data_IF_859628209132
#
_entry.id   IF_859628209132
#
_cell.length_a   1.000
_cell.length_b   1.000
_cell.length_c   1.000
_cell.angle_alpha   90.00
_cell.angle_beta   90.00
_cell.angle_gamma   90.00
#
_symmetry.space_group_name_H-M   'P 1'
#
loop_
_entity.id
_entity.type
_entity.pdbx_description
1 polymer ?
#
# COMPACT_ATOMS: atom_id res chain seq x y z
N UNK A 1 -16.20 -24.67 -24.62
CA UNK A 1 -16.39 -23.59 -24.10
C UNK A 1 -15.33 -23.08 -22.88
N UNK A 2 -14.49 -22.21 -23.19
CA UNK A 2 -13.89 -21.68 -22.49
C UNK A 2 -14.57 -20.35 -21.90
N UNK A 3 -14.33 -20.46 -20.50
CA UNK A 3 -14.68 -19.66 -20.05
C UNK A 3 -13.22 -18.86 -19.64
N UNK A 4 -13.13 -18.02 -20.40
CA UNK A 4 -12.81 -17.10 -20.35
C UNK A 4 -13.47 -15.96 -19.61
N UNK A 5 -12.95 -16.18 -18.38
CA UNK A 5 -12.80 -15.38 -16.98
C UNK A 5 -11.78 -14.27 -17.52
N UNK A 6 -12.15 -13.33 -18.65
CA UNK A 6 -11.87 -11.58 -18.35
C UNK A 6 -12.17 -11.41 -17.17
N UNK A 7 -10.94 -11.21 -16.23
CA UNK A 7 -10.89 -11.37 -15.08
C UNK A 7 -11.12 -9.61 -15.68
N UNK A 8 -12.43 -8.86 -15.52
CA UNK A 8 -12.33 -7.21 -15.61
C UNK A 8 -11.57 -6.82 -14.79
N UNK A 9 -10.17 -6.48 -15.47
CA UNK A 9 -8.99 -5.87 -14.31
C UNK A 9 -9.52 -4.26 -14.76
N UNK A 10 -10.38 -4.02 -13.01
CA UNK A 10 -10.75 -2.67 -12.87
C UNK A 10 -10.24 -1.69 -12.82
N UNK A 11 -9.78 -0.55 -13.89
CA UNK A 11 -9.16 0.44 -14.57
C UNK A 11 -9.59 1.81 -13.74
N UNK A 12 -10.28 1.07 -12.91
CA UNK A 12 -10.90 2.50 -11.39
C UNK A 12 -10.50 2.73 -10.31
N UNK A 13 -9.53 1.68 -9.26
CA UNK A 13 -8.71 1.41 -8.47
C UNK A 13 -7.49 2.24 -8.88
N UNK A 14 -8.36 3.63 -7.86
CA UNK A 14 -7.12 4.89 -7.03
C UNK A 14 -5.72 3.93 -6.56
N UNK A 15 -5.57 2.81 -6.63
CA UNK A 15 -4.85 1.83 -5.78
C UNK A 15 -4.30 0.78 -6.80
N UNK A 16 -3.29 0.91 -7.53
CA UNK A 16 -2.92 0.00 -8.45
C UNK A 16 -2.10 -1.23 -6.95
N UNK A 17 -1.97 -2.52 -7.78
CA UNK A 17 -1.29 -3.39 -6.79
C UNK A 17 0.28 -3.69 -6.42
N UNK A 18 0.69 -2.47 -7.31
CA UNK A 18 2.15 -2.64 -7.33
C UNK A 18 2.36 -1.30 -6.03
N UNK A 19 1.77 -0.14 -6.34
CA UNK A 19 1.90 0.72 -5.55
C UNK A 19 1.26 0.20 -4.12
N UNK A 20 0.43 -0.70 -3.65
CA UNK A 20 0.02 -0.84 -2.79
C UNK A 20 1.02 -1.47 -1.51
N UNK A 21 1.51 -2.57 -2.26
CA UNK A 21 2.62 -3.76 -1.86
C UNK A 21 4.13 -2.74 -1.50
N UNK A 22 4.17 -2.24 -2.47
CA UNK A 22 5.35 -1.64 -1.88
C UNK A 22 5.10 -0.46 -0.99
N UNK A 23 3.78 0.44 -0.83
CA UNK A 23 3.31 1.47 0.11
C UNK A 23 3.15 1.02 1.40
N UNK A 24 2.39 -0.21 1.14
CA UNK A 24 2.01 -1.15 2.60
C UNK A 24 3.24 -1.59 3.09
N UNK A 25 4.02 -2.50 2.35
CA UNK A 25 4.79 -2.73 2.54
C UNK A 25 6.17 -2.21 3.29
N UNK A 26 6.41 -0.88 3.27
CA UNK A 26 7.29 0.20 3.63
C UNK A 26 6.34 0.81 4.73
N UNK A 27 5.66 1.20 4.63
CA UNK A 27 4.52 2.32 5.86
C UNK A 27 4.45 1.17 6.90
N UNK A 28 4.50 -0.14 7.36
CA UNK A 28 4.41 -0.80 8.07
C UNK A 28 5.81 -1.69 8.45
N UNK A 29 7.25 -1.47 7.57
CA UNK A 29 8.08 -1.61 8.19
C UNK A 29 8.64 -0.68 8.86
N UNK A 30 8.41 0.27 8.58
CA UNK A 30 8.45 1.44 9.10
C UNK A 30 8.22 2.36 10.51
N UNK A 31 6.82 1.80 10.33
CA UNK A 31 5.45 1.93 11.95
C UNK A 31 5.66 1.37 12.75
N UNK A 32 6.18 0.19 12.27
CA UNK A 32 6.58 -1.31 13.72
C UNK A 32 8.28 -0.60 13.98
N UNK A 33 9.06 -0.57 13.26
CA UNK A 33 10.33 0.17 13.87
C UNK A 33 10.55 1.39 14.78
N UNK A 34 9.42 2.31 14.17
CA UNK A 34 9.66 3.61 15.04
C UNK A 34 8.51 2.97 16.40
N UNK A 35 7.68 2.34 16.28
CA UNK A 35 6.57 2.17 17.22
C UNK A 35 7.05 1.34 18.48
N UNK A 36 8.40 0.47 18.10
CA UNK A 36 9.27 -0.46 18.92
C UNK A 36 10.37 0.43 19.13
N UNK A 37 10.35 1.26 18.78
CA UNK A 37 12.10 2.23 19.51
C UNK A 37 11.37 3.32 20.84
N UNK A 38 10.26 3.60 19.87
CA UNK A 38 9.17 4.12 20.78
C UNK A 38 8.56 3.58 22.20
N UNK A 39 8.54 2.16 22.21
CA UNK A 39 7.95 1.28 23.00
C UNK A 39 6.49 1.37 22.97
N UNK A 40 5.90 2.59 21.81
CA UNK A 40 4.42 2.60 21.87
C UNK A 40 4.10 2.52 20.59
N UNK A 41 3.89 1.22 19.89
CA UNK A 41 3.16 0.75 18.65
C UNK A 41 1.97 0.55 18.91
N UNK A 42 1.12 1.06 19.60
CA UNK A 42 0.23 1.23 19.16
C UNK A 42 -0.04 2.92 18.69
N UNK A 43 0.55 4.11 18.91
CA UNK A 43 -0.02 5.03 18.00
C UNK A 43 0.89 5.10 16.63
N UNK A 44 2.13 3.99 17.18
CA UNK A 44 3.39 4.33 15.90
C UNK A 44 2.59 3.79 14.67
N UNK A 45 1.70 1.63 14.92
CA UNK A 45 1.38 0.87 14.07
C UNK A 45 0.77 2.13 12.82
N UNK A 46 -0.97 2.48 13.77
CA UNK A 46 -1.63 2.93 12.75
C UNK A 46 -1.40 4.71 11.78
N UNK A 47 0.02 5.12 12.37
CA UNK A 47 0.42 6.19 11.56
C UNK A 47 1.42 5.39 10.58
N UNK A 48 1.96 4.78 10.73
CA UNK A 48 2.56 3.99 9.46
C UNK A 48 2.25 3.07 8.61
N UNK A 49 0.50 2.73 9.21
CA UNK A 49 -0.05 2.35 7.82
C UNK A 49 -0.90 3.38 7.11
N UNK A 50 -1.30 4.75 7.77
CA UNK A 50 -1.77 6.01 7.43
C UNK A 50 -0.98 6.25 5.89
N UNK A 51 0.36 6.61 6.74
CA UNK A 51 1.97 6.52 5.83
C UNK A 51 1.85 5.82 4.70
N UNK A 52 2.08 4.71 4.47
CA UNK A 52 1.85 3.76 3.76
C UNK A 52 0.86 3.56 3.02
N UNK A 53 -0.18 3.68 2.73
CA UNK A 53 -1.63 4.09 2.49
C UNK A 53 -1.30 5.62 1.32
N UNK A 54 -0.71 6.61 2.02
CA UNK A 54 -0.35 8.03 1.50
C UNK A 54 0.28 7.79 0.27
N UNK A 55 1.28 6.86 0.78
CA UNK A 55 2.62 6.18 -0.35
C UNK A 55 2.03 5.76 -1.41
N UNK A 56 1.38 4.42 -0.98
CA UNK A 56 0.27 3.71 -2.21
C UNK A 56 -0.30 4.55 -3.06
N UNK A 57 -1.34 5.34 -2.54
CA UNK A 57 -1.85 6.24 -3.22
C UNK A 57 -0.90 7.14 -4.48
N UNK A 58 0.35 7.81 -3.64
CA UNK A 58 1.55 8.61 -4.52
C UNK A 58 2.38 7.84 -5.56
N UNK A 59 3.17 6.13 -5.24
CA UNK A 59 3.57 5.33 -6.17
C UNK A 59 2.77 4.77 -7.33
N UNK A 60 1.58 4.48 -6.90
CA UNK A 60 -0.15 4.16 -7.85
C UNK A 60 -0.23 4.98 -8.88
N UNK A 61 0.12 6.11 -8.52
CA UNK A 61 0.40 7.27 -10.32
C UNK A 61 1.41 7.28 -10.82
N UNK A 62 2.57 7.20 -10.14
CA UNK A 62 4.05 7.20 -10.51
C UNK A 62 4.30 5.99 -11.67
N UNK A 63 3.36 4.69 -10.95
CA UNK A 63 4.15 3.26 -11.59
C UNK A 63 2.50 3.27 -12.86
N UNK A 64 2.07 3.83 -12.55
CA UNK A 64 0.74 4.07 -14.24
C UNK A 64 1.41 4.40 -15.36
N UNK A 65 2.50 5.42 -14.70
CA UNK A 65 2.71 6.44 -15.80
C UNK A 65 4.18 5.77 -16.54
N UNK A 66 4.36 4.29 -16.01
CA UNK A 66 5.85 3.80 -16.67
C UNK A 66 5.69 2.45 -17.32
#
# INVERSE_FOLDING_TARGET
MAADTDTDEGDDAVFTPKGLAVGIGFGLMFGTALGVAFDDVALWLPTGLALGVAFAVAFSRELDES
#
